data_IF_331712734017
#
_entry.id   IF_331712734017
#
_cell.length_a   1.000
_cell.length_b   1.000
_cell.length_c   1.000
_cell.angle_alpha   90.00
_cell.angle_beta   90.00
_cell.angle_gamma   90.00
#
_symmetry.space_group_name_H-M   'P 1'
#
loop_
_entity.id
_entity.type
_entity.pdbx_description
1 polymer ?
#
# COMPACT_ATOMS: atom_id res chain seq x y z
N UNK A 1 5.72 -5.79 -20.78
CA UNK A 1 6.41 -4.81 -21.55
C UNK A 1 5.65 -3.86 -20.30
N UNK A 2 7.01 -3.01 -20.24
CA UNK A 2 7.04 -1.97 -18.96
C UNK A 2 6.33 -0.48 -19.33
N UNK A 3 5.13 -0.15 -18.94
CA UNK A 3 3.99 0.43 -18.66
C UNK A 3 4.18 1.98 -18.23
N UNK A 4 5.77 1.89 -17.50
CA UNK A 4 6.19 3.30 -17.06
C UNK A 4 6.26 3.91 -17.98
N UNK A 5 6.90 4.09 -19.64
CA UNK A 5 6.95 4.70 -20.30
C UNK A 5 5.64 5.20 -20.99
N UNK A 6 4.50 4.64 -20.57
CA UNK A 6 3.37 5.18 -21.41
C UNK A 6 2.51 6.37 -21.12
N UNK A 7 2.11 7.38 -21.78
CA UNK A 7 1.22 7.76 -21.76
C UNK A 7 -0.10 7.62 -20.53
N UNK A 8 -0.64 8.73 -19.82
CA UNK A 8 -1.63 8.09 -18.96
C UNK A 8 -2.94 7.80 -19.80
N UNK A 9 -2.98 8.36 -20.89
CA UNK A 9 -4.10 7.80 -21.82
C UNK A 9 -4.20 6.54 -22.17
N UNK A 10 -2.84 6.08 -22.81
CA UNK A 10 -2.80 4.57 -23.03
C UNK A 10 -2.76 3.74 -22.20
N UNK A 11 -2.11 4.40 -20.74
CA UNK A 11 -2.20 3.66 -19.42
C UNK A 11 -3.08 3.26 -19.12
N UNK A 12 -4.14 4.39 -18.74
CA UNK A 12 -5.21 3.98 -18.01
C UNK A 12 -6.48 4.60 -18.45
N UNK A 13 -7.43 4.05 -19.23
CA UNK A 13 -8.61 3.96 -19.86
C UNK A 13 -9.83 3.91 -19.04
N UNK A 14 -9.80 3.61 -17.69
CA UNK A 14 -11.00 3.50 -17.02
C UNK A 14 -11.34 4.83 -16.92
N UNK A 15 -12.74 4.89 -16.29
CA UNK A 15 -13.16 6.67 -16.01
C UNK A 15 -12.29 6.62 -14.85
N UNK A 16 -12.49 8.39 -14.50
CA UNK A 16 -12.03 8.70 -13.09
C UNK A 16 -12.48 10.24 -13.56
N UNK A 17 -12.89 10.85 -12.13
CA UNK A 17 -13.13 12.24 -11.96
C UNK A 17 -12.11 13.07 -12.85
N UNK A 18 -12.19 14.53 -13.74
CA UNK A 18 -10.94 14.47 -14.12
C UNK A 18 -9.92 15.42 -13.72
N UNK A 19 -10.25 15.18 -12.31
CA UNK A 19 -9.47 16.46 -11.18
C UNK A 19 -8.05 15.47 -10.80
N UNK A 20 -8.91 14.35 -10.80
CA UNK A 20 -7.83 13.24 -10.07
C UNK A 20 -6.65 12.72 -11.37
N UNK A 21 -7.66 12.55 -12.82
CA UNK A 21 -6.39 12.32 -14.16
C UNK A 21 -5.16 13.38 -13.96
N UNK A 22 -5.84 14.18 -14.03
CA UNK A 22 -4.72 15.95 -13.94
C UNK A 22 -4.13 15.72 -12.85
N UNK A 23 -4.01 15.62 -11.44
CA UNK A 23 -3.05 15.43 -10.71
C UNK A 23 -2.08 14.41 -11.06
N UNK A 24 -3.10 13.15 -11.42
CA UNK A 24 -2.18 11.67 -12.11
C UNK A 24 -1.18 12.24 -12.70
N UNK A 25 -1.61 12.39 -13.96
CA UNK A 25 -0.73 13.12 -14.95
C UNK A 25 0.76 13.73 -14.50
N UNK A 26 -0.02 14.75 -14.13
CA UNK A 26 1.58 15.82 -13.91
C UNK A 26 2.25 15.04 -12.74
N UNK A 27 1.57 14.45 -11.76
CA UNK A 27 2.36 13.77 -10.56
C UNK A 27 3.14 12.63 -11.27
N UNK A 28 2.59 11.53 -11.95
CA UNK A 28 3.31 11.10 -13.05
C UNK A 28 4.31 11.46 -13.71
N UNK A 29 4.37 12.42 -14.82
CA UNK A 29 5.47 12.78 -15.35
C UNK A 29 6.26 13.83 -14.13
N UNK A 30 6.37 13.91 -12.79
CA UNK A 30 6.99 14.25 -12.11
C UNK A 30 8.02 13.29 -11.99
N UNK A 31 7.53 12.20 -11.43
CA UNK A 31 8.34 11.00 -10.74
C UNK A 31 8.97 10.75 -12.07
N UNK A 32 8.41 10.05 -12.89
CA UNK A 32 9.26 10.02 -13.95
C UNK A 32 10.45 10.85 -14.34
N UNK A 33 10.52 11.92 -14.11
CA UNK A 33 11.76 13.12 -14.27
C UNK A 33 12.66 12.80 -13.21
N UNK A 34 11.98 12.85 -11.82
CA UNK A 34 12.79 12.65 -10.62
C UNK A 34 13.09 11.31 -10.34
N UNK A 35 12.41 10.30 -10.72
CA UNK A 35 13.31 9.01 -10.54
C UNK A 35 13.21 7.94 -11.46
N UNK A 36 13.69 6.44 -11.40
CA UNK A 36 13.71 5.92 -12.65
C UNK A 36 12.23 4.86 -11.88
N UNK A 37 11.78 4.17 -12.85
CA UNK A 37 11.12 3.00 -12.68
C UNK A 37 11.38 1.53 -12.89
N UNK A 38 11.72 0.94 -12.18
CA UNK A 38 12.14 -0.63 -12.30
C UNK A 38 10.39 -1.63 -11.95
N UNK A 39 9.67 -1.93 -12.46
CA UNK A 39 8.16 -2.21 -12.37
C UNK A 39 8.16 -3.68 -13.11
N UNK A 40 7.35 -4.53 -12.51
CA UNK A 40 6.95 -5.81 -13.34
C UNK A 40 5.65 -5.36 -13.76
N UNK A 41 5.24 -6.26 -14.29
CA UNK A 41 3.88 -6.03 -14.96
C UNK A 41 2.67 -6.61 -14.13
N UNK A 42 1.43 -5.75 -13.77
CA UNK A 42 1.03 -6.19 -12.84
C UNK A 42 -0.24 -7.34 -13.42
N UNK A 43 0.08 -8.42 -13.85
CA UNK A 43 -0.45 -9.37 -14.28
C UNK A 43 -1.65 -9.85 -13.47
N UNK A 44 -1.62 -9.89 -11.94
CA UNK A 44 -2.69 -10.32 -11.09
C UNK A 44 -3.75 -9.21 -10.34
N UNK A 45 -3.77 -8.13 -11.22
CA UNK A 45 -4.35 -6.65 -10.95
C UNK A 45 -5.78 -7.32 -11.75
N UNK A 46 -6.92 -7.25 -10.93
CA UNK A 46 -7.76 -7.86 -11.44
C UNK A 46 -8.71 -6.37 -11.97
N UNK A 47 -9.71 -6.06 -12.93
CA UNK A 47 -10.47 -5.27 -13.29
C UNK A 47 -11.48 -4.49 -11.70
N UNK A 48 -12.26 -5.68 -11.38
CA UNK A 48 -13.22 -5.19 -10.35
C UNK A 48 -12.66 -4.93 -9.13
N UNK A 49 -13.41 -4.82 -7.82
CA UNK A 49 -12.82 -4.45 -6.23
C UNK A 49 -12.11 -5.48 -5.99
N UNK A 50 -10.80 -4.73 -5.55
CA UNK A 50 -9.62 -5.19 -5.13
C UNK A 50 -9.27 -4.39 -3.67
N UNK A 51 -8.43 -5.26 -2.72
CA UNK A 51 -7.47 -4.84 -1.57
C UNK A 51 -6.38 -5.20 -2.02
N UNK A 52 -5.26 -3.87 -2.35
CA UNK A 52 -3.78 -4.06 -2.55
C UNK A 52 -3.35 -3.74 -1.21
N UNK A 53 -2.07 -4.66 -0.77
CA UNK A 53 -1.60 -4.63 0.23
C UNK A 53 -0.03 -4.18 0.24
N UNK A 54 0.82 -3.03 0.85
CA UNK A 54 2.28 -3.24 0.94
C UNK A 54 2.81 -2.91 2.14
N UNK A 55 4.25 -3.02 1.86
CA UNK A 55 5.03 -2.54 2.82
C UNK A 55 5.57 -0.67 2.71
N UNK A 56 5.26 0.19 3.94
CA UNK A 56 5.75 1.06 4.02
C UNK A 56 6.89 1.75 4.52
N UNK A 57 7.87 1.93 4.16
CA UNK A 57 9.15 2.21 4.56
C UNK A 57 9.74 3.63 4.33
N UNK A 58 8.73 4.47 3.77
CA UNK A 58 8.54 5.63 3.22
C UNK A 58 7.72 6.67 3.34
N UNK A 59 7.71 8.10 3.40
CA UNK A 59 6.63 8.87 3.26
C UNK A 59 6.15 9.50 1.62
N UNK A 60 7.10 9.01 0.63
CA UNK A 60 7.62 8.52 -0.66
C UNK A 60 6.87 7.12 -0.97
N UNK A 61 6.43 6.54 -0.22
CA UNK A 61 5.55 5.25 -0.76
C UNK A 61 4.21 5.46 -1.44
N UNK A 62 3.43 6.29 -1.19
CA UNK A 62 1.98 6.70 -1.65
C UNK A 62 1.89 6.80 -2.76
N UNK A 63 2.60 8.07 -3.21
CA UNK A 63 3.06 8.64 -4.68
C UNK A 63 4.06 7.67 -5.54
N UNK A 64 4.86 7.07 -5.21
CA UNK A 64 4.96 5.95 -6.06
C UNK A 64 4.13 4.73 -6.65
N UNK A 65 3.72 3.75 -5.60
CA UNK A 65 2.36 2.69 -5.46
C UNK A 65 1.35 3.28 -6.34
N UNK A 66 0.89 4.49 -5.78
CA UNK A 66 -0.33 5.45 -6.87
C UNK A 66 0.28 5.16 -8.40
N UNK A 67 1.57 5.86 -9.08
CA UNK A 67 2.16 5.92 -9.87
C UNK A 67 2.30 4.18 -10.55
N UNK A 68 2.28 3.34 -10.37
CA UNK A 68 2.38 1.88 -10.80
C UNK A 68 1.16 1.90 -10.54
N UNK A 69 -0.10 1.84 -9.99
CA UNK A 69 -1.37 1.34 -10.01
C UNK A 69 -2.09 1.91 -11.24
N UNK A 70 -1.93 2.95 -11.20
CA UNK A 70 -2.23 4.23 -12.10
C UNK A 70 -1.67 3.80 -13.67
N UNK A 71 -0.91 3.59 -13.65
CA UNK A 71 0.21 2.88 -15.37
C UNK A 71 -0.59 1.76 -15.67
N UNK A 72 -0.62 0.66 -14.20
CA UNK A 72 -1.41 -0.79 -14.48
C UNK A 72 -3.05 -0.73 -14.52
N UNK A 73 -3.78 0.51 -14.62
CA UNK A 73 -5.01 0.66 -14.95
C UNK A 73 -5.79 0.83 -14.15
N UNK A 74 -5.41 0.85 -12.64
CA UNK A 74 -6.31 1.08 -11.45
C UNK A 74 -5.83 2.36 -10.75
N UNK A 75 -7.07 3.48 -10.48
CA UNK A 75 -7.44 4.36 -9.67
C UNK A 75 -7.65 4.02 -8.16
N UNK A 76 -6.24 4.15 -7.24
CA UNK A 76 -6.21 3.75 -6.09
C UNK A 76 -6.91 4.75 -5.19
N UNK A 77 -7.52 4.06 -4.00
CA UNK A 77 -8.21 4.81 -2.87
C UNK A 77 -7.25 4.34 -1.64
N UNK A 78 -6.40 5.28 -1.12
CA UNK A 78 -5.61 4.58 -0.47
C UNK A 78 -6.21 5.20 1.39
N UNK A 79 -6.01 4.39 2.17
CA UNK A 79 -6.13 4.93 3.60
C UNK A 79 -5.24 5.57 3.82
N UNK A 80 -5.21 6.98 4.77
CA UNK A 80 -3.99 7.57 4.94
C UNK A 80 -4.82 8.48 6.05
N UNK A 81 -3.13 8.83 6.87
CA UNK A 81 -3.81 9.35 8.25
C UNK A 81 -4.73 10.56 7.80
N UNK A 82 -5.92 11.01 8.76
CA UNK A 82 -6.64 11.94 8.88
C UNK A 82 -5.99 13.12 8.99
N UNK A 83 -4.88 13.40 9.75
CA UNK A 83 -4.52 14.54 9.86
C UNK A 83 -3.78 15.42 8.67
N UNK A 84 -3.23 14.32 7.45
CA UNK A 84 -2.85 15.14 6.18
C UNK A 84 -3.75 15.71 5.81
N UNK A 85 -5.49 15.66 5.77
CA UNK A 85 -6.28 16.79 5.13
C UNK A 85 -6.29 17.75 5.59
N UNK A 86 -5.96 18.11 6.29
CA UNK A 86 -5.48 19.34 7.36
C UNK A 86 -4.75 20.55 6.83
N UNK A 87 -3.77 19.60 5.80
CA UNK A 87 -2.66 20.14 5.19
C UNK A 87 -3.23 20.98 4.26
N UNK A 88 -2.89 22.03 3.64
CA UNK A 88 -4.04 22.65 2.24
C UNK A 88 -4.07 22.19 1.21
N UNK A 89 -2.83 22.18 0.75
CA UNK A 89 -2.62 21.48 -0.70
C UNK A 89 -2.47 20.12 -0.80
N UNK A 90 -1.83 19.56 -0.32
CA UNK A 90 -2.33 17.83 0.06
C UNK A 90 -3.35 17.53 0.49
N UNK A 91 -4.32 18.11 1.16
CA UNK A 91 -5.46 17.85 1.69
C UNK A 91 -6.59 17.74 0.44
N UNK A 92 -6.26 19.14 0.00
CA UNK A 92 -6.85 19.26 -1.73
C UNK A 92 -6.52 18.46 -2.46
N UNK A 93 -5.51 17.90 -2.62
CA UNK A 93 -4.83 16.71 -3.68
C UNK A 93 -5.61 15.35 -3.15
N UNK A 94 -5.75 14.85 -1.76
CA UNK A 94 -6.32 13.98 -1.28
C UNK A 94 -7.65 13.81 -1.65
N UNK A 95 -8.67 15.14 -1.20
CA UNK A 95 -10.03 14.78 -1.59
C UNK A 95 -10.35 14.97 -2.47
N UNK A 96 -9.52 15.50 -4.08
CA UNK A 96 -9.97 15.23 -5.38
C UNK A 96 -9.41 14.27 -5.72
N UNK A 97 -8.44 13.22 -5.13
CA UNK A 97 -8.12 11.92 -5.94
C UNK A 97 -8.77 10.80 -4.90
N UNK A 98 -10.15 11.11 -3.73
CA UNK A 98 -11.12 10.28 -3.35
C UNK A 98 -10.45 9.40 -2.19
N UNK A 99 -9.03 9.83 -1.57
CA UNK A 99 -8.95 9.18 -0.62
C UNK A 99 -9.45 9.15 0.70
N UNK A 100 -9.07 8.55 1.34
CA UNK A 100 -10.20 7.55 2.52
C UNK A 100 -9.00 8.18 3.77
N UNK A 101 -9.96 8.76 4.44
CA UNK A 101 -9.63 9.43 5.82
C UNK A 101 -9.28 8.55 6.92
N UNK A 102 -8.03 8.30 7.84
CA UNK A 102 -8.32 7.01 8.83
C UNK A 102 -8.04 7.81 10.04
N UNK A 103 -8.97 7.91 11.31
CA UNK A 103 -8.56 8.45 12.91
C UNK A 103 -8.49 7.11 13.28
N UNK A 104 -7.20 6.99 13.48
CA UNK A 104 -5.95 5.95 13.90
C UNK A 104 -6.19 6.52 15.85
N UNK A 105 -6.11 5.01 16.46
CA UNK A 105 -6.30 5.37 17.78
C UNK A 105 -7.63 5.43 18.69
N UNK A 106 -8.35 5.66 17.33
CA UNK A 106 -9.76 6.31 18.30
C UNK A 106 -10.76 4.88 17.64
N UNK A 107 -12.17 4.86 18.75
CA UNK A 107 -13.19 3.96 18.02
C UNK A 107 -13.48 4.25 16.47
N UNK A 108 -13.48 5.70 15.80
CA UNK A 108 -13.50 5.83 14.79
C UNK A 108 -12.66 5.53 13.77
N UNK A 109 -11.52 4.53 14.13
CA UNK A 109 -10.77 3.87 12.77
C UNK A 109 -11.81 2.68 12.30
N UNK A 110 -12.63 2.27 12.42
CA UNK A 110 -13.73 1.53 12.41
C UNK A 110 -14.76 2.01 10.99
N UNK A 111 -14.81 3.45 10.60
CA UNK A 111 -15.60 4.15 10.42
C UNK A 111 -14.64 3.91 8.80
N UNK A 112 -13.19 4.37 8.72
CA UNK A 112 -12.53 4.22 7.65
C UNK A 112 -12.40 2.95 6.87
N UNK A 113 -13.03 1.94 7.49
CA UNK A 113 -12.87 0.37 6.94
C UNK A 113 -14.61 0.40 6.21
N UNK A 114 -15.43 0.75 6.51
CA UNK A 114 -16.82 1.32 6.36
C UNK A 114 -16.32 1.68 4.88
N UNK A 115 -16.01 2.82 5.20
CA UNK A 115 -15.65 3.89 3.71
C UNK A 115 -14.57 2.86 2.26
N UNK A 116 -13.91 2.05 3.26
CA UNK A 116 -13.22 1.62 2.30
C UNK A 116 -14.25 0.14 1.69
N UNK A 117 -14.58 -0.33 2.50
CA UNK A 117 -16.12 -1.42 2.11
C UNK A 117 -16.69 -1.11 0.99
N UNK A 118 -17.32 0.47 1.30
CA UNK A 118 -18.31 1.36 0.09
C UNK A 118 -17.45 1.31 -0.96
N UNK A 119 -15.92 1.43 -1.37
CA UNK A 119 -15.68 1.38 -2.18
C UNK A 119 -15.01 0.46 -2.68
N UNK A 120 -14.51 -0.59 -2.11
CA UNK A 120 -14.39 -2.11 -2.79
C UNK A 120 -16.11 -2.59 -3.48
N UNK A 121 -17.09 -2.19 -2.41
CA UNK A 121 -18.93 -2.33 -3.19
C UNK A 121 -18.92 -1.29 -4.67
N UNK A 122 -18.21 -0.63 -5.01
CA UNK A 122 -18.53 0.09 -6.15
C UNK A 122 -17.11 -0.49 -7.08
N UNK A 123 -16.96 -1.84 -7.11
CA UNK A 123 -15.42 -2.25 -7.59
C UNK A 123 -13.74 -1.51 -7.87
N UNK A 124 -13.73 -0.10 -6.76
CA UNK A 124 -12.76 -0.08 -6.76
C UNK A 124 -11.49 -0.71 -5.81
N UNK A 125 -10.46 -0.09 -6.38
CA UNK A 125 -8.90 -0.66 -5.95
C UNK A 125 -8.66 0.01 -4.68
N UNK A 126 -8.42 -0.19 -3.31
CA UNK A 126 -8.30 -0.14 -2.29
C UNK A 126 -7.13 -0.16 -1.77
N UNK A 127 -6.02 0.55 -1.02
CA UNK A 127 -4.72 0.15 -0.75
C UNK A 127 -4.24 0.62 0.51
N UNK A 128 -3.90 -0.13 1.49
CA UNK A 128 -3.38 -0.15 2.59
C UNK A 128 -2.21 -0.51 3.03
N UNK A 129 -1.52 -0.01 3.63
CA UNK A 129 -0.84 -0.27 4.32
C UNK A 129 -0.66 -0.73 5.51
N UNK A 130 -0.74 -2.02 5.47
CA UNK A 130 -0.97 -3.05 6.70
C UNK A 130 -0.42 -2.74 8.01
N UNK A 131 0.47 -2.23 8.03
CA UNK A 131 1.90 -1.90 9.53
C UNK A 131 1.04 -0.55 10.04
N UNK A 132 0.32 0.09 9.13
CA UNK A 132 -0.57 1.32 9.87
C UNK A 132 0.38 2.48 9.95
N UNK A 133 1.54 2.67 9.64
CA UNK A 133 3.02 3.17 9.61
C UNK A 133 4.04 3.10 8.57
N UNK A 134 5.26 3.84 8.89
CA UNK A 134 6.36 3.86 8.17
C UNK A 134 7.05 2.55 9.01
N UNK A 135 7.55 1.75 8.44
CA UNK A 135 8.17 1.15 9.44
C UNK A 135 9.62 1.42 10.18
N UNK A 136 9.57 0.94 11.48
CA UNK A 136 10.15 0.94 12.47
C UNK A 136 10.78 0.33 13.29
N UNK A 137 11.37 -1.19 11.89
CA UNK A 137 12.23 -2.06 11.72
C UNK A 137 13.47 -1.68 11.55
N UNK A 138 14.50 -1.38 12.14
CA UNK A 138 16.05 -1.05 11.56
C UNK A 138 16.29 -1.61 10.81
N UNK A 139 16.15 -2.55 10.28
CA UNK A 139 16.73 -3.24 8.93
C UNK A 139 15.32 -2.65 7.55
N UNK A 140 14.73 -2.07 7.73
CA UNK A 140 13.64 -1.49 7.05
C UNK A 140 12.57 -2.83 6.45
N UNK A 141 12.67 -3.48 7.16
CA UNK A 141 11.92 -4.78 6.59
C UNK A 141 9.93 -4.74 6.78
N UNK A 142 9.49 -5.55 6.45
CA UNK A 142 7.50 -4.84 6.87
C UNK A 142 7.94 -5.35 8.15
N UNK A 143 6.60 -5.13 8.79
CA UNK A 143 6.11 -5.03 10.44
C UNK A 143 4.72 -6.06 10.57
N UNK A 144 4.61 -6.25 12.02
CA UNK A 144 3.68 -6.94 12.60
C UNK A 144 2.38 -6.07 11.61
N UNK A 145 0.98 -6.69 10.87
CA UNK A 145 0.19 -6.37 10.51
C UNK A 145 -0.57 -5.30 11.83
N UNK A 146 -1.26 -4.41 11.30
CA UNK A 146 -2.87 -3.79 12.61
C UNK A 146 -3.94 -5.31 11.90
N UNK A 147 -4.79 -5.18 12.35
CA UNK A 147 -6.18 -6.03 11.96
C UNK A 147 -7.14 -5.54 10.90
N UNK A 148 -7.10 -3.90 10.40
CA UNK A 148 -7.56 -3.43 9.46
C UNK A 148 -7.72 -4.15 7.91
N UNK A 149 -6.85 -4.33 7.63
CA UNK A 149 -6.89 -5.38 6.58
C UNK A 149 -7.51 -6.37 6.38
N UNK A 150 -6.75 -7.39 7.07
CA UNK A 150 -7.29 -8.74 7.17
C UNK A 150 -8.52 -8.52 7.77
N UNK A 151 -9.22 -8.18 8.54
CA UNK A 151 -10.84 -7.66 8.79
C UNK A 151 -11.34 -7.06 7.48
N UNK A 152 -11.28 -6.55 6.87
CA UNK A 152 -11.72 -6.13 5.53
C UNK A 152 -12.00 -6.52 4.55
N UNK A 153 -10.58 -7.28 4.04
CA UNK A 153 -10.31 -8.63 3.11
C UNK A 153 -11.44 -9.89 3.82
N UNK A 154 -11.90 -10.32 4.98
CA UNK A 154 -12.48 -11.55 5.66
C UNK A 154 -13.93 -10.96 5.31
N UNK A 155 -14.54 -9.77 5.78
CA UNK A 155 -15.53 -9.17 5.59
C UNK A 155 -16.01 -9.31 4.22
N UNK A 156 -15.49 -8.40 3.57
CA UNK A 156 -15.27 -8.38 1.69
C UNK A 156 -15.47 -9.59 1.02
N UNK A 157 -14.61 -10.22 1.32
CA UNK A 157 -14.31 -11.51 0.37
C UNK A 157 -13.40 -11.15 -1.11
N UNK A 158 -13.19 -10.09 -1.00
CA UNK A 158 -12.15 -9.45 -2.05
C UNK A 158 -11.04 -10.18 -2.47
N UNK A 159 -10.41 -10.42 -3.37
CA UNK A 159 -8.80 -10.31 -3.61
C UNK A 159 -8.07 -9.54 -3.20
N UNK A 160 -7.08 -9.68 -2.18
CA UNK A 160 -6.13 -8.99 -1.35
C UNK A 160 -4.47 -9.30 -2.11
N UNK A 161 -4.14 -8.91 -2.77
CA UNK A 161 -2.85 -7.79 -3.97
C UNK A 161 -1.64 -7.73 -3.24
N UNK A 162 -0.86 -8.74 -2.54
CA UNK A 162 0.63 -8.07 -2.21
C UNK A 162 1.23 -7.41 -2.64
N UNK A 163 2.38 -6.28 -2.93
CA UNK A 163 3.46 -5.53 -3.48
C UNK A 163 4.28 -5.08 -2.74
N UNK A 164 5.23 -5.62 -2.47
CA UNK A 164 6.79 -5.11 -2.24
C UNK A 164 7.27 -4.31 -3.20
N UNK A 165 7.64 -2.92 -2.44
CA UNK A 165 8.18 -1.85 -2.82
C UNK A 165 9.60 -1.44 -2.25
N UNK A 166 10.67 -0.69 -3.00
CA UNK A 166 12.12 -0.14 -2.48
C UNK A 166 12.16 0.93 -3.41
N UNK A 167 12.98 1.67 -2.81
CA UNK A 167 13.57 2.68 -3.62
C UNK A 167 13.04 4.17 -2.41
N UNK A 168 12.04 4.25 -2.21
CA UNK A 168 11.45 5.22 -1.59
C UNK A 168 12.30 6.05 -0.32
N UNK A 169 12.82 4.90 0.62
CA UNK A 169 13.50 5.01 1.58
C UNK A 169 14.73 5.66 0.95
N UNK A 170 14.89 5.82 -0.24
CA UNK A 170 16.47 6.38 -0.53
C UNK A 170 16.02 8.14 -0.67
N UNK A 171 15.01 8.28 -1.36
CA UNK A 171 14.23 9.78 -1.65
C UNK A 171 14.03 10.66 0.00
N UNK A 172 12.86 9.62 0.76
CA UNK A 172 12.98 10.01 2.17
C UNK A 172 12.93 9.50 3.16
N UNK A 173 14.14 8.90 3.37
CA UNK A 173 14.08 7.96 4.68
C UNK A 173 12.86 7.99 5.58
N UNK A 174 12.39 6.57 6.37
CA UNK A 174 11.73 7.09 7.80
C UNK A 174 10.65 8.19 7.71
N UNK A 175 10.48 7.88 8.92
CA UNK A 175 8.98 8.74 9.85
C UNK A 175 9.05 10.57 9.15
N UNK A 176 10.02 11.09 9.58
CA UNK A 176 10.01 12.57 9.38
C UNK A 176 10.13 12.89 7.81
N UNK A 177 9.54 14.07 7.81
CA UNK A 177 9.49 15.01 6.73
C UNK A 177 10.47 15.28 6.31
N UNK A 178 11.69 14.64 5.50
CA UNK A 178 12.65 15.32 4.94
C UNK A 178 12.95 16.12 3.72
N UNK A 179 13.94 16.88 3.49
CA UNK A 179 13.98 17.44 1.66
C UNK A 179 14.34 15.94 0.85
N UNK A 180 13.38 15.26 0.00
CA UNK A 180 13.64 14.70 -0.88
C UNK A 180 15.15 14.79 -1.02
N UNK A 181 15.80 13.20 -1.31
CA UNK A 181 17.30 12.98 -1.87
C UNK A 181 16.84 12.39 -3.51
N UNK A 182 16.76 13.26 -4.44
CA UNK A 182 17.09 13.13 -6.00
C UNK A 182 18.04 13.24 -6.85
N UNK A 183 19.16 12.99 -6.34
CA UNK A 183 20.52 13.03 -6.79
C UNK A 183 21.07 12.11 -6.37
N UNK A 184 21.87 10.93 -6.60
CA UNK A 184 21.27 10.76 -8.11
C UNK A 184 19.95 9.77 -8.27
N UNK A 185 19.38 9.76 -9.56
CA UNK A 185 18.46 9.63 -9.34
C UNK A 185 17.64 7.96 -8.93
N UNK A 186 17.06 7.87 -7.97
CA UNK A 186 16.35 6.86 -7.40
C UNK A 186 15.89 5.99 -8.23
N UNK A 187 16.03 4.47 -7.85
CA UNK A 187 15.17 3.76 -8.73
C UNK A 187 14.39 3.36 -7.60
N UNK A 188 12.47 3.78 -7.96
CA UNK A 188 11.69 2.80 -7.43
C UNK A 188 11.18 1.66 -8.24
N UNK A 189 11.44 0.47 -7.21
CA UNK A 189 10.89 -0.96 -7.52
C UNK A 189 9.84 -1.40 -6.70
N UNK A 190 8.75 -1.76 -7.88
CA UNK A 190 7.83 -2.35 -7.10
C UNK A 190 7.32 -3.61 -7.98
N UNK A 191 6.97 -4.62 -7.09
CA UNK A 191 7.04 -5.87 -7.35
C UNK A 191 5.57 -6.73 -6.54
N UNK A 192 4.72 -6.91 -7.82
CA UNK A 192 3.25 -7.50 -7.70
C UNK A 192 3.19 -9.15 -7.19
N UNK A 193 3.03 -9.62 -6.56
CA UNK A 193 2.45 -10.88 -6.13
C UNK A 193 1.00 -11.03 -6.43
N UNK A 194 0.93 -12.82 -6.55
CA UNK A 194 -0.09 -13.15 -6.47
C UNK A 194 -1.28 -13.01 -5.63
N UNK A 195 -2.41 -13.19 -5.67
CA UNK A 195 -3.91 -12.69 -4.33
C UNK A 195 -3.27 -13.78 -3.41
N UNK A 196 -3.31 -13.45 -2.41
CA UNK A 196 -3.19 -13.91 -1.07
C UNK A 196 -3.70 -15.14 -0.55
N UNK A 197 -3.24 -16.21 -0.46
CA UNK A 197 -4.50 -17.67 0.20
C UNK A 197 -5.11 -17.51 0.88
N UNK A 198 -6.18 -16.81 1.54
CA UNK A 198 -7.24 -16.86 2.81
C UNK A 198 -9.21 -17.23 2.37
N UNK A 199 -8.90 -18.84 1.56
CA UNK A 199 -9.80 -19.20 1.43
C UNK A 199 -10.50 -20.06 2.41
N UNK A 200 -9.31 -20.75 3.11
CA UNK A 200 -10.05 -21.31 4.37
C UNK A 200 -10.34 -20.76 5.42
N UNK A 201 -10.43 -19.44 5.36
CA UNK A 201 -10.69 -17.92 6.56
C UNK A 201 -12.16 -17.43 6.14
N UNK A 202 -12.45 -17.75 4.67
CA UNK A 202 -13.41 -17.18 4.39
C UNK A 202 -14.78 -17.43 5.26
N UNK A 203 -15.60 -16.20 5.23
CA UNK A 203 -17.02 -15.89 6.24
C UNK A 203 -16.49 -16.19 7.42
N UNK A 204 -15.08 -16.39 7.70
CA UNK A 204 -14.61 -15.78 9.43
C UNK A 204 -14.16 -14.38 9.76
N UNK A 205 -15.06 -13.91 11.14
CA UNK A 205 -15.09 -12.39 11.31
C UNK A 205 -14.08 -12.47 13.01
N UNK A 206 -14.11 -13.56 13.27
CA UNK A 206 -13.04 -13.67 14.98
C UNK A 206 -11.81 -12.93 14.60
N UNK A 207 -11.12 -12.70 16.18
CA UNK A 207 -9.91 -12.17 15.88
C UNK A 207 -8.61 -13.27 15.65
N UNK A 208 -9.09 -14.25 15.69
CA UNK A 208 -7.93 -15.36 14.95
C UNK A 208 -7.92 -15.51 13.79
N UNK A 209 -8.60 -15.36 13.25
CA UNK A 209 -9.06 -15.68 11.66
C UNK A 209 -8.18 -14.23 11.49
N UNK A 210 -8.55 -13.10 11.69
CA UNK A 210 -8.07 -11.68 11.35
C UNK A 210 -6.70 -11.38 11.61
N UNK A 211 -6.27 -12.48 12.65
CA UNK A 211 -4.77 -12.49 12.89
C UNK A 211 -4.41 -13.42 12.06
N UNK A 212 -4.46 -14.68 11.69
CA UNK A 212 -4.25 -15.40 10.55
C UNK A 212 -4.14 -14.94 9.54
N UNK A 213 -4.51 -14.76 8.88
CA UNK A 213 -4.85 -13.58 7.66
C UNK A 213 -3.98 -12.39 7.59
N UNK A 214 -3.74 -11.42 8.31
CA UNK A 214 -2.63 -10.71 8.78
C UNK A 214 -1.35 -11.18 8.87
N UNK A 215 -0.79 -12.03 9.30
CA UNK A 215 0.26 -13.19 9.08
C UNK A 215 0.42 -13.28 7.81
N UNK A 216 -0.45 -14.33 7.04
CA UNK A 216 -0.42 -14.28 5.63
C UNK A 216 0.19 -13.21 4.59
N UNK A 217 -0.70 -12.33 5.06
CA UNK A 217 -0.45 -10.69 4.17
C UNK A 217 1.12 -10.26 3.96
N UNK A 218 1.30 -10.51 5.75
CA UNK A 218 2.75 -10.06 5.64
C UNK A 218 3.75 -11.03 5.43
N UNK A 219 3.19 -12.31 5.00
CA UNK A 219 4.66 -13.14 4.86
C UNK A 219 4.68 -12.95 3.01
N UNK A 220 4.00 -12.76 2.32
CA UNK A 220 3.71 -12.27 0.87
C UNK A 220 4.33 -10.86 0.57
N UNK A 221 3.81 -9.94 1.52
CA UNK A 221 4.38 -8.71 1.30
C UNK A 221 6.07 -9.19 1.42
N UNK A 222 6.58 -9.73 3.06
CA UNK A 222 7.90 -9.59 3.24
C UNK A 222 8.90 -10.65 2.19
N UNK A 223 7.76 -11.55 1.35
CA UNK A 223 8.61 -12.34 0.48
C UNK A 223 9.32 -11.81 -0.90
N UNK A 224 7.77 -10.40 -1.35
CA UNK A 224 8.30 -9.66 -2.20
C UNK A 224 9.22 -9.07 -1.93
N UNK A 225 9.17 -8.34 -1.08
CA UNK A 225 10.65 -7.36 -0.06
C UNK A 225 12.14 -8.22 -0.60
N UNK A 226 12.21 -9.34 0.36
CA UNK A 226 13.04 -10.03 0.16
C UNK A 226 13.70 -10.09 -1.00
N UNK A 227 12.81 -10.83 -2.44
CA UNK A 227 13.03 -10.79 -3.83
C UNK A 227 13.72 -9.40 -4.30
N UNK A 228 13.15 -8.42 -4.11
CA UNK A 228 13.01 -6.81 -4.43
C UNK A 228 14.86 -7.15 -3.77
N UNK A 229 15.45 -6.85 -2.30
CA UNK A 229 16.51 -6.73 -1.94
C UNK A 229 17.49 -7.75 -2.22
N UNK A 230 17.17 -9.25 -2.86
CA UNK A 230 17.88 -10.00 -2.36
C UNK A 230 18.64 -10.57 -1.58
N UNK A 231 17.97 -10.25 -0.19
CA UNK A 231 18.75 -10.45 1.40
C UNK A 231 17.13 -11.66 1.83
N UNK A 232 17.45 -12.56 2.63
CA UNK A 232 16.43 -13.24 3.36
C UNK A 232 15.84 -12.49 4.34
N UNK A 233 14.92 -12.14 4.85
CA UNK A 233 14.20 -11.78 5.66
C UNK A 233 14.85 -12.45 7.57
N UNK A 234 14.95 -11.40 7.94
CA UNK A 234 15.08 -11.99 9.56
C UNK A 234 14.17 -12.60 10.22
N UNK A 235 14.70 -12.93 11.05
CA UNK A 235 13.42 -14.53 12.02
C UNK A 235 12.48 -13.70 12.56
N UNK A 236 11.23 -13.44 12.38
CA UNK A 236 10.34 -13.12 12.89
C UNK A 236 9.86 -11.50 12.28
N UNK A 237 9.21 -10.71 12.39
CA UNK A 237 8.93 -9.43 12.65
C UNK A 237 8.59 -8.21 13.49
N UNK A 238 9.46 -6.98 13.02
CA UNK A 238 9.14 -6.22 14.38
C UNK A 238 7.87 -6.00 14.53
N UNK A 239 7.47 -5.90 15.69
CA UNK A 239 6.22 -5.47 16.75
C UNK A 239 6.23 -4.06 17.54
N UNK A 240 5.67 -2.94 16.48
CA UNK A 240 6.09 -1.61 17.05
C UNK A 240 5.14 -1.21 18.38
N UNK A 241 4.02 -1.82 19.00
CA UNK A 241 3.82 -2.24 20.32
C UNK A 241 4.98 -2.57 21.25
N UNK A 242 5.41 -3.33 20.93
CA UNK A 242 6.61 -3.69 22.06
C UNK A 242 7.91 -3.64 21.55
N UNK A 243 7.62 -2.83 20.33
CA UNK A 243 9.34 -2.51 20.50
C UNK A 243 10.75 -3.48 19.90
N UNK A 244 10.36 -4.96 19.63
CA UNK A 244 10.88 -5.92 19.74
C UNK A 244 10.72 -6.42 18.38
N UNK A 245 11.54 -7.10 17.64
CA UNK A 245 11.48 -8.11 17.10
C UNK A 245 10.74 -9.68 17.59
N UNK A 246 9.30 -10.36 17.16
CA UNK A 246 8.94 -11.60 17.41
C UNK A 246 9.35 -12.53 16.15
N UNK A 247 9.26 -14.04 16.75
CA UNK A 247 8.27 -15.04 15.97
C UNK A 247 7.05 -15.28 15.12
N UNK A 248 7.05 -15.43 13.70
CA UNK A 248 6.00 -15.24 13.42
C UNK A 248 4.67 -16.36 13.79
N UNK A 249 3.97 -15.94 14.41
CA UNK A 249 3.19 -16.85 14.67
C UNK A 249 3.12 -17.08 16.07
N UNK A 250 3.69 -16.15 16.81
CA UNK A 250 2.96 -15.82 18.39
C UNK A 250 2.40 -15.02 18.74
N UNK A 251 1.23 -15.58 19.55
CA UNK A 251 -0.33 -15.31 19.45
C UNK A 251 -0.05 -13.87 19.97
N UNK A 252 -0.84 -13.02 19.28
CA UNK A 252 -1.41 -11.60 19.79
C UNK A 252 -1.96 -11.54 20.83
N UNK A 253 -1.77 -11.88 22.09
CA UNK A 253 -2.18 -12.17 22.69
C UNK A 253 -2.63 -10.73 23.53
#
# INVERSE_FOLDING_TARGET
MNRAGLRLAEANRTPVQPAYRRIAGFGGWLLRRLTKQDWDVAEHLPAGAVIVVANHISNFDPPTLAHYLIWNGRWPRMLGKAELWRIPVLGWVLRACGQIPVQRGTDRAEDALVHAEAALAAGECVVIYPEGTVTADPGTWPMTALPGAARLALRTGVPVIPVGQWGANLVMPGKNLTWPRLWPKPTMIVRMGSPVNLGDLAGRTDNRAAAAAGVRIMDDVTALVAGIRAEAPPAGRYDLRRGERRPIGSAQA
#
